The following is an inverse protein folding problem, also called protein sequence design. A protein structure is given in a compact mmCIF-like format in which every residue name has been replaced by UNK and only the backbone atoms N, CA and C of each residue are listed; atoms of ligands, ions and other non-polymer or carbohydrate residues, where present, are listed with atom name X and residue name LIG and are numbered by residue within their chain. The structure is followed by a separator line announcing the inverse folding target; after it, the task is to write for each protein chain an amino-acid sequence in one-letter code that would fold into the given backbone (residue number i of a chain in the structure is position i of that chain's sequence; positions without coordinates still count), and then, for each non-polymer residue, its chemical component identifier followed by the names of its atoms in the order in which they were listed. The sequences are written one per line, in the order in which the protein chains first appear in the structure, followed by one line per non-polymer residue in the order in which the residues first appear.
data_IF_257772143145
#
_entry.id   IF_257772143145
#
_cell.length_a   1.000
_cell.length_b   1.000
_cell.length_c   1.000
_cell.angle_alpha   90.00
_cell.angle_beta   90.00
_cell.angle_gamma   90.00
#
_symmetry.space_group_name_H-M   'P 1'
#
loop_
_entity.id
_entity.type
_entity.pdbx_description
1 polymer ?
#
# COMPACT_ATOMS: atom_id res chain seq x y z
N UNK A 1 29.83 -6.63 44.09
CA UNK A 1 28.24 -6.20 43.99
C UNK A 1 28.39 -5.82 42.37
N UNK A 2 27.96 -6.26 41.50
CA UNK A 2 27.72 -6.61 39.78
C UNK A 2 26.21 -5.93 39.54
N UNK A 3 26.00 -4.74 39.55
CA UNK A 3 24.56 -4.56 38.94
C UNK A 3 24.53 -4.86 37.07
N UNK A 4 24.15 -6.16 36.86
CA UNK A 4 23.56 -5.86 35.27
C UNK A 4 22.64 -5.24 34.69
N UNK A 5 22.64 -4.44 33.91
CA UNK A 5 21.41 -3.52 33.52
C UNK A 5 20.59 -4.44 32.51
N UNK A 6 19.76 -4.65 32.85
CA UNK A 6 18.66 -4.92 31.61
C UNK A 6 17.84 -3.87 31.17
N UNK A 7 18.13 -4.02 29.67
CA UNK A 7 17.14 -3.05 28.76
C UNK A 7 17.22 -3.89 27.66
N UNK A 8 16.83 -3.72 27.02
CA UNK A 8 16.34 -3.99 25.05
C UNK A 8 15.13 -5.53 25.50
N UNK A 9 14.37 -5.29 25.42
CA UNK A 9 13.17 -6.59 24.98
C UNK A 9 11.51 -6.07 24.40
N UNK A 10 12.52 -4.65 24.26
CA UNK A 10 10.73 -3.50 23.58
C UNK A 10 10.67 -3.35 21.82
N UNK A 11 11.70 -3.70 21.11
CA UNK A 11 11.80 -4.29 20.00
C UNK A 11 11.08 -4.87 19.30
N UNK A 12 10.87 -6.01 19.82
CA UNK A 12 10.03 -7.59 19.37
C UNK A 12 8.64 -7.03 19.53
N UNK A 13 7.88 -6.42 19.83
CA UNK A 13 6.49 -6.30 20.00
C UNK A 13 5.87 -5.67 18.96
N UNK A 14 6.28 -4.28 18.57
CA UNK A 14 6.48 -3.78 17.53
C UNK A 14 6.30 -4.47 16.19
N UNK A 15 6.87 -5.63 15.89
CA UNK A 15 6.77 -6.32 15.06
C UNK A 15 5.70 -7.06 14.43
N UNK A 16 5.39 -7.75 15.61
CA UNK A 16 3.73 -8.35 15.89
C UNK A 16 2.90 -7.53 15.23
N UNK A 17 2.45 -6.03 15.62
CA UNK A 17 1.27 -5.42 15.85
C UNK A 17 1.21 -4.63 14.27
N UNK A 18 1.87 -4.62 13.29
CA UNK A 18 2.11 -4.14 11.89
C UNK A 18 1.45 -5.81 10.79
N UNK A 19 1.96 -6.67 11.31
CA UNK A 19 1.31 -8.12 11.16
C UNK A 19 0.26 -8.29 11.77
N UNK A 20 -0.08 -8.23 12.79
CA UNK A 20 -1.48 -8.16 13.78
C UNK A 20 -2.90 -7.43 12.97
N UNK A 21 -1.60 -6.08 12.59
CA UNK A 21 -3.09 -5.84 11.52
C UNK A 21 -3.70 -6.23 10.33
N UNK A 22 -2.51 -6.49 9.59
CA UNK A 22 -2.87 -7.64 8.31
C UNK A 22 -3.70 -8.84 8.67
N UNK A 23 -3.28 -9.27 9.77
CA UNK A 23 -3.48 -10.79 10.22
C UNK A 23 -4.84 -10.92 11.14
N UNK A 24 -4.99 -9.89 11.45
CA UNK A 24 -6.59 -9.69 12.65
C UNK A 24 -7.87 -9.31 11.57
N UNK A 25 -7.21 -8.37 10.78
CA UNK A 25 -8.35 -8.62 9.30
C UNK A 25 -8.20 -9.91 8.64
N UNK A 26 -7.26 -10.87 8.39
CA UNK A 26 -8.01 -11.92 8.32
C UNK A 26 -8.37 -12.75 8.82
N UNK A 27 -7.58 -13.01 9.99
CA UNK A 27 -8.66 -14.02 11.54
C UNK A 27 -9.99 -13.58 11.99
N UNK A 28 -10.57 -12.47 11.91
CA UNK A 28 -12.09 -11.98 11.96
C UNK A 28 -12.53 -12.86 10.82
N UNK A 29 -12.13 -12.41 9.53
CA UNK A 29 -12.41 -13.26 8.10
C UNK A 29 -12.77 -14.13 8.21
N UNK A 30 -12.31 -15.38 9.07
CA UNK A 30 -12.21 -16.98 8.87
C UNK A 30 -13.14 -17.56 10.09
N UNK A 31 -12.94 -16.96 11.36
CA UNK A 31 -13.92 -17.54 12.14
C UNK A 31 -15.64 -17.64 12.18
N UNK A 32 -16.19 -16.82 11.10
CA UNK A 32 -17.25 -16.61 10.70
C UNK A 32 -17.81 -17.20 9.47
N UNK A 33 -16.90 -17.90 8.57
CA UNK A 33 -17.21 -18.62 7.64
C UNK A 33 -17.57 -20.08 8.12
N UNK A 34 -17.70 -20.34 8.86
CA UNK A 34 -17.60 -22.10 9.30
C UNK A 34 -19.48 -22.44 9.63
N UNK A 35 -20.23 -21.78 8.82
CA UNK A 35 -21.63 -22.32 8.90
C UNK A 35 -22.52 -22.26 8.08
N UNK A 36 -23.21 -23.09 7.34
CA UNK A 36 -24.21 -23.47 6.79
C UNK A 36 -23.99 -22.30 4.95
N UNK A 37 -23.68 -23.42 3.96
CA UNK A 37 -24.20 -23.08 2.94
C UNK A 37 -25.41 -24.22 2.40
N UNK A 38 -26.49 -23.38 2.24
CA UNK A 38 -27.77 -23.65 1.32
C UNK A 38 -27.79 -22.24 -0.10
N UNK A 39 -27.76 -23.33 -1.05
CA UNK A 39 -27.47 -22.30 -2.42
C UNK A 39 -28.65 -22.02 -3.26
N UNK A 40 -29.19 -20.89 -2.93
CA UNK A 40 -30.33 -20.65 -4.47
C UNK A 40 -30.17 -19.33 -4.87
N UNK A 41 -29.81 -19.43 -6.39
CA UNK A 41 -30.60 -18.10 -7.52
C UNK A 41 -30.27 -16.92 -6.73
N UNK A 42 -29.50 -15.92 -7.65
CA UNK A 42 -29.55 -14.76 -7.78
C UNK A 42 -29.09 -14.15 -8.89
N UNK A 43 -29.20 -14.38 -10.28
CA UNK A 43 -28.56 -13.82 -11.51
C UNK A 43 -29.97 -12.31 -12.02
N UNK A 44 -29.52 -11.15 -11.30
CA UNK A 44 -29.92 -10.15 -12.36
C UNK A 44 -29.70 -8.62 -11.31
N UNK A 45 -28.99 -8.02 -12.10
CA UNK A 45 -28.38 -6.68 -11.54
C UNK A 45 -27.07 -6.80 -11.45
N UNK A 46 -25.91 -7.04 -11.76
CA UNK A 46 -25.07 -6.29 -12.21
C UNK A 46 -24.80 -4.84 -13.06
N UNK A 47 -24.81 -3.70 -12.75
CA UNK A 47 -24.67 -2.88 -13.61
C UNK A 47 -23.58 -2.64 -14.32
N UNK A 48 -23.19 -2.58 -15.53
CA UNK A 48 -22.28 -2.59 -16.23
C UNK A 48 -21.07 -1.65 -15.83
N UNK A 49 -20.27 -1.99 -14.94
CA UNK A 49 -19.22 -1.28 -14.99
C UNK A 49 -18.28 -1.84 -15.82
N UNK A 50 -17.69 -0.79 -16.75
CA UNK A 50 -16.75 -0.91 -17.79
C UNK A 50 -15.80 -1.39 -17.37
N UNK A 51 -15.34 -2.78 -17.81
CA UNK A 51 -14.48 -3.70 -18.16
C UNK A 51 -13.12 -2.63 -18.10
N UNK A 52 -11.84 -2.05 -18.04
CA UNK A 52 -10.96 -1.91 -17.74
C UNK A 52 -10.49 -2.56 -19.45
N UNK A 53 -10.13 -1.26 -20.42
CA UNK A 53 -9.19 -1.65 -21.30
C UNK A 53 -8.46 -2.02 -21.48
N UNK A 54 -7.91 -2.91 -21.69
CA UNK A 54 -6.85 -3.57 -21.18
C UNK A 54 -5.45 -3.57 -22.59
N UNK A 55 -6.31 -3.04 -23.88
CA UNK A 55 -5.42 -1.94 -24.59
C UNK A 55 -5.05 -0.59 -24.03
N UNK A 56 -5.97 0.21 -23.43
CA UNK A 56 -5.38 1.44 -22.47
C UNK A 56 -4.56 1.31 -21.45
N UNK A 57 -5.07 0.17 -20.91
CA UNK A 57 -3.85 -0.04 -19.70
C UNK A 57 -2.51 -0.66 -20.02
N UNK A 58 -2.07 -1.44 -20.99
CA UNK A 58 -0.77 -1.43 -20.97
C UNK A 58 -0.37 -0.44 -22.13
N UNK A 59 -0.97 0.45 -22.93
CA UNK A 59 -0.12 1.56 -23.45
C UNK A 59 -0.12 2.74 -22.63
N UNK A 60 -0.70 2.62 -21.46
CA UNK A 60 -0.35 3.72 -20.31
C UNK A 60 0.70 2.85 -19.53
N UNK A 61 1.24 1.72 -19.53
CA UNK A 61 2.44 1.30 -18.21
C UNK A 61 3.81 1.33 -19.65
N UNK A 62 3.44 0.45 -20.62
CA UNK A 62 4.29 0.69 -21.61
C UNK A 62 5.12 2.12 -21.98
N UNK A 63 4.02 3.47 -22.16
CA UNK A 63 4.69 4.89 -22.50
C UNK A 63 5.45 5.46 -20.85
N UNK A 64 5.26 4.74 -19.71
CA UNK A 64 6.02 5.11 -18.82
C UNK A 64 7.61 4.28 -18.25
N UNK A 65 7.75 3.32 -19.02
CA UNK A 65 9.23 2.84 -19.32
C UNK A 65 9.96 3.49 -18.83
N UNK A 66 11.01 3.56 -17.83
CA UNK A 66 12.19 4.81 -17.75
C UNK A 66 13.01 4.39 -19.05
N UNK A 67 13.75 5.41 -19.48
CA UNK A 67 14.81 5.18 -20.11
C UNK A 67 15.72 4.27 -19.49
N UNK A 68 16.56 3.46 -20.09
CA UNK A 68 17.26 2.54 -19.39
C UNK A 68 18.70 3.39 -19.58
N UNK A 69 19.20 4.34 -18.63
CA UNK A 69 20.72 4.43 -19.05
C UNK A 69 21.69 4.22 -18.99
N UNK A 70 22.37 3.64 -20.35
CA UNK A 70 23.44 2.78 -20.45
C UNK A 70 24.88 3.77 -20.19
N UNK A 71 25.03 3.60 -19.31
CA UNK A 71 26.38 4.00 -18.68
C UNK A 71 27.26 3.28 -17.74
N UNK A 72 28.28 2.78 -18.53
CA UNK A 72 28.97 2.28 -17.05
C UNK A 72 29.29 3.51 -15.90
N UNK A 73 29.05 3.81 -15.00
CA UNK A 73 28.64 4.71 -14.11
C UNK A 73 29.93 4.14 -12.93
N UNK A 74 30.61 4.95 -13.12
CA UNK A 74 31.94 4.89 -12.35
C UNK A 74 31.21 4.62 -10.90
N UNK A 75 31.94 3.82 -9.84
CA UNK A 75 31.86 3.63 -8.84
C UNK A 75 31.61 4.97 -7.85
N UNK A 76 30.51 5.58 -8.12
CA UNK A 76 30.28 6.83 -7.30
C UNK A 76 30.18 6.42 -5.93
N UNK A 77 30.67 7.21 -4.81
CA UNK A 77 30.64 7.16 -3.56
C UNK A 77 29.61 6.89 -2.95
N UNK A 78 28.79 6.61 -1.95
CA UNK A 78 27.63 6.66 -1.75
C UNK A 78 27.48 7.89 -0.11
N UNK A 79 27.11 8.83 -0.41
CA UNK A 79 27.27 10.01 0.65
C UNK A 79 26.80 9.60 1.86
N UNK A 80 27.58 9.54 2.89
CA UNK A 80 27.93 9.24 4.75
C UNK A 80 26.57 9.39 5.29
N UNK A 81 25.49 10.68 4.82
CA UNK A 81 24.29 10.97 4.98
C UNK A 81 22.66 9.74 4.45
N UNK A 82 23.51 9.15 3.56
CA UNK A 82 22.66 8.62 2.71
C UNK A 82 22.30 6.46 3.08
N UNK A 83 23.89 6.11 4.37
CA UNK A 83 23.92 4.96 4.60
C UNK A 83 23.21 4.77 5.27
N UNK A 84 22.57 5.42 6.18
CA UNK A 84 21.11 4.78 6.61
C UNK A 84 20.08 4.33 5.86
N UNK A 85 19.94 4.39 4.68
CA UNK A 85 19.04 4.24 3.77
C UNK A 85 19.31 3.04 2.97
N UNK A 86 20.41 2.90 3.00
CA UNK A 86 21.25 1.69 1.56
C UNK A 86 21.65 0.58 2.28
N UNK A 87 22.24 0.43 3.68
CA UNK A 87 22.59 -0.42 4.67
C UNK A 87 21.70 -1.14 5.62
N UNK A 88 20.60 -1.16 4.75
CA UNK A 88 19.36 -2.19 5.90
C UNK A 88 19.16 -3.32 4.94
N UNK A 89 19.44 -4.66 5.10
CA UNK A 89 19.60 -5.89 4.73
C UNK A 89 18.15 -6.25 5.34
N UNK A 90 17.03 -6.34 4.30
CA UNK A 90 15.89 -7.01 4.70
C UNK A 90 15.14 -6.67 5.52
N UNK A 91 15.49 -5.61 6.13
CA UNK A 91 14.61 -5.37 7.79
C UNK A 91 13.37 -4.64 7.17
N UNK A 92 12.43 -5.34 7.25
CA UNK A 92 11.09 -4.93 6.76
C UNK A 92 10.31 -3.47 7.38
N UNK A 93 10.60 -3.18 8.56
CA UNK A 93 10.26 -2.20 9.53
C UNK A 93 10.95 -0.71 9.37
N UNK A 94 12.34 -0.78 8.67
CA UNK A 94 13.13 0.33 8.32
C UNK A 94 12.16 1.35 8.05
N UNK A 95 12.37 2.37 9.31
CA UNK A 95 11.56 3.50 9.00
C UNK A 95 12.65 4.90 9.25
N UNK A 96 12.85 5.70 7.85
CA UNK A 96 13.69 6.61 8.07
C UNK A 96 13.57 7.96 8.85
N UNK A 97 14.53 8.35 10.15
CA UNK A 97 14.36 9.09 11.10
C UNK A 97 13.57 10.08 10.23
N UNK A 98 12.30 11.32 10.37
CA UNK A 98 11.78 12.10 9.99
C UNK A 98 13.24 13.12 9.39
N UNK A 99 13.96 13.79 10.48
CA UNK A 99 14.87 14.11 10.58
C UNK A 99 16.06 13.81 9.29
N UNK A 100 16.03 12.60 9.24
CA UNK A 100 16.77 12.31 7.60
C UNK A 100 16.24 12.81 6.68
N UNK A 101 15.03 12.64 6.30
CA UNK A 101 13.96 12.66 5.53
C UNK A 101 14.26 13.94 5.04
N UNK A 102 13.79 14.98 5.67
CA UNK A 102 13.79 16.27 5.87
C UNK A 102 15.08 17.35 5.47
N UNK A 103 16.43 16.37 5.66
CA UNK A 103 17.62 16.86 5.05
C UNK A 103 18.07 16.23 3.53
N UNK A 104 17.36 15.71 2.65
CA UNK A 104 17.08 15.25 1.83
C UNK A 104 17.12 16.34 0.50
N UNK A 105 18.62 15.77 -0.60
CA UNK A 105 17.78 17.11 -1.57
C UNK A 105 17.85 16.79 -3.10
N UNK A 106 17.69 17.42 -3.62
CA UNK A 106 17.39 16.75 -5.42
C UNK A 106 18.80 16.23 -5.96
N UNK A 107 19.85 16.24 -5.32
CA UNK A 107 21.34 15.56 -5.84
C UNK A 107 20.87 14.09 -5.03
N UNK A 108 20.56 13.78 -3.55
CA UNK A 108 20.82 12.42 -3.10
C UNK A 108 19.45 12.22 -3.83
N UNK A 109 18.29 12.59 -4.36
CA UNK A 109 16.84 11.93 -5.50
C UNK A 109 17.42 11.56 -6.51
N UNK A 110 18.40 11.54 -7.28
CA UNK A 110 19.11 11.17 -7.86
C UNK A 110 19.90 9.69 -7.74
N UNK A 111 20.55 10.19 -6.63
CA UNK A 111 21.15 9.22 -6.48
C UNK A 111 20.25 7.10 -5.70
N UNK A 112 19.53 8.02 -4.83
CA UNK A 112 18.37 7.28 -4.67
C UNK A 112 17.60 6.59 -5.74
N UNK A 113 17.38 6.96 -6.66
CA UNK A 113 16.75 6.20 -7.56
C UNK A 113 17.72 5.37 -9.00
N UNK A 114 19.03 6.12 -8.61
CA UNK A 114 19.84 4.96 -9.19
C UNK A 114 20.10 3.84 -7.93
N UNK A 115 20.23 4.08 -6.75
CA UNK A 115 20.58 2.51 -5.91
C UNK A 115 19.43 1.91 -5.61
N UNK A 116 18.14 2.17 -6.03
CA UNK A 116 16.57 1.53 -6.38
C UNK A 116 17.01 0.92 -7.20
N UNK A 117 17.25 1.12 -8.71
CA UNK A 117 17.52 0.67 -9.99
C UNK A 117 18.34 -0.50 -9.49
N UNK A 118 19.44 -0.13 -9.34
CA UNK A 118 20.52 -1.15 -8.71
C UNK A 118 20.17 -2.53 -8.08
N UNK A 119 19.04 -2.14 -7.54
CA UNK A 119 18.94 -3.42 -5.96
C UNK A 119 18.23 -4.56 -6.69
N UNK A 120 18.25 -5.44 -7.19
CA UNK A 120 17.28 -6.37 -7.50
C UNK A 120 16.00 -7.09 -6.90
N UNK A 121 16.29 -6.71 -5.67
CA UNK A 121 15.36 -7.33 -4.67
C UNK A 121 14.72 -6.18 -4.53
N UNK A 122 13.35 -6.63 -4.38
CA UNK A 122 12.20 -5.38 -3.84
C UNK A 122 12.06 -5.42 -2.03
N UNK A 123 12.73 -6.01 -1.90
CA UNK A 123 12.66 -5.90 0.02
C UNK A 123 13.69 -5.03 0.22
N UNK A 124 15.08 -4.98 -0.31
CA UNK A 124 16.02 -4.09 -0.31
C UNK A 124 15.84 -2.72 -0.82
N UNK A 125 14.81 -2.49 -0.90
CA UNK A 125 14.40 -1.24 -1.62
C UNK A 125 13.49 -0.36 -0.46
N UNK A 126 13.36 -0.82 0.72
CA UNK A 126 12.01 -0.52 0.83
C UNK A 126 12.58 1.11 1.66
N UNK A 127 13.55 1.35 2.25
CA UNK A 127 14.36 2.57 2.57
C UNK A 127 14.02 3.53 1.83
N UNK A 128 14.55 3.46 0.63
CA UNK A 128 14.80 4.13 -0.51
C UNK A 128 13.16 4.49 -0.81
N UNK A 129 12.14 3.48 -1.10
CA UNK A 129 11.13 3.68 -1.27
C UNK A 129 10.17 5.02 -0.54
N UNK A 130 10.49 4.93 0.88
CA UNK A 130 10.38 6.32 1.97
C UNK A 130 10.89 7.34 1.41
N UNK A 131 12.29 7.43 1.45
CA UNK A 131 12.92 8.42 0.48
C UNK A 131 12.42 9.33 -0.40
N UNK A 132 12.02 8.49 -1.59
CA UNK A 132 11.77 8.58 -2.62
C UNK A 132 10.10 9.11 -2.63
N UNK A 133 9.37 8.73 -1.84
CA UNK A 133 8.31 9.05 -1.67
C UNK A 133 8.31 10.98 -1.16
N UNK A 134 8.88 10.86 -0.12
CA UNK A 134 9.19 12.16 0.35
C UNK A 134 9.71 13.23 -0.69
N UNK A 135 10.89 12.87 -1.20
CA UNK A 135 11.12 13.96 -2.51
C UNK A 135 10.39 14.14 -3.15
N UNK A 136 9.38 13.26 -3.77
CA UNK A 136 8.49 13.11 -4.93
C UNK A 136 9.31 13.55 -6.28
N UNK A 137 8.03 13.85 -7.28
CA UNK A 137 8.47 14.26 -8.88
C UNK A 137 7.63 13.08 -9.46
N UNK A 138 7.33 13.69 -10.83
CA UNK A 138 6.67 12.63 -11.86
C UNK A 138 7.89 11.28 -12.20
N UNK A 139 9.21 11.58 -11.69
CA UNK A 139 10.49 10.60 -12.27
C UNK A 139 9.72 9.58 -11.40
N UNK A 140 9.69 9.63 -10.22
CA UNK A 140 9.34 8.89 -8.54
C UNK A 140 8.37 7.83 -9.06
N UNK A 141 7.11 8.70 -9.48
CA UNK A 141 5.97 8.38 -9.32
C UNK A 141 5.92 7.52 -10.82
N UNK A 142 6.79 7.77 -12.13
CA UNK A 142 6.78 6.31 -13.41
C UNK A 142 8.04 5.40 -12.48
N UNK A 143 8.69 5.33 -12.03
CA UNK A 143 9.71 4.36 -11.01
C UNK A 143 8.67 3.82 -10.22
N UNK A 144 7.63 3.89 -9.76
CA UNK A 144 7.18 3.01 -8.24
C UNK A 144 5.78 2.40 -9.49
N UNK A 145 5.35 3.09 -10.40
CA UNK A 145 3.78 2.58 -11.46
C UNK A 145 4.91 1.55 -12.09
N UNK A 146 6.30 1.91 -12.41
CA UNK A 146 6.92 0.68 -13.76
C UNK A 146 7.23 -0.63 -12.50
N UNK A 147 7.77 -0.66 -11.62
CA UNK A 147 8.00 -1.44 -10.38
C UNK A 147 6.72 -2.38 -10.29
N UNK A 148 5.56 -1.52 -9.33
CA UNK A 148 4.48 -2.64 -9.02
C UNK A 148 4.00 -3.47 -10.56
N UNK A 149 4.44 -3.05 -11.78
CA UNK A 149 3.27 -3.55 -12.89
C UNK A 149 4.29 -4.21 -13.45
N UNK A 150 5.76 -4.07 -13.81
CA UNK A 150 6.71 -4.19 -14.85
C UNK A 150 7.80 -4.92 -14.58
N UNK A 151 8.31 -4.23 -13.80
CA UNK A 151 9.84 -4.50 -13.54
C UNK A 151 10.04 -6.11 -13.08
N UNK A 152 9.06 -6.64 -12.68
CA UNK A 152 9.37 -8.11 -11.91
C UNK A 152 8.21 -9.19 -12.40
N UNK A 153 7.91 -8.60 -14.20
CA UNK A 153 7.01 -9.35 -15.19
C UNK A 153 7.72 -10.68 -15.29
N UNK A 154 6.73 -12.05 -14.87
CA UNK A 154 7.51 -13.37 -15.16
C UNK A 154 8.07 -14.06 -13.80
N UNK A 155 8.25 -13.09 -13.14
CA UNK A 155 9.05 -13.28 -11.81
C UNK A 155 7.72 -13.61 -10.99
N UNK A 156 7.92 -14.90 -10.12
CA UNK A 156 7.56 -15.66 -8.58
C UNK A 156 7.93 -14.42 -7.70
N UNK A 157 7.33 -13.85 -6.94
CA UNK A 157 7.89 -13.04 -5.64
C UNK A 157 8.00 -13.83 -4.46
N UNK A 158 9.51 -13.69 -3.64
CA UNK A 158 9.64 -14.23 -2.58
C UNK A 158 8.59 -13.63 -1.32
N UNK A 159 8.24 -14.81 -0.25
CA UNK A 159 7.63 -14.54 0.59
C UNK A 159 7.41 -14.22 1.85
N UNK A 160 8.72 -14.77 2.08
CA UNK A 160 9.73 -16.08 3.07
C UNK A 160 8.99 -15.52 4.63
N UNK A 161 8.26 -16.39 5.18
CA UNK A 161 7.91 -16.48 6.53
C UNK A 161 9.43 -17.36 7.16
N UNK A 162 10.26 -16.90 7.71
CA UNK A 162 11.46 -17.67 7.71
C UNK A 162 12.99 -16.78 8.26
N UNK A 163 12.83 -14.99 8.28
CA UNK A 163 14.51 -14.69 8.60
C UNK A 163 14.41 -13.91 7.58
N UNK A 164 14.34 -13.92 6.20
CA UNK A 164 14.37 -12.62 5.22
C UNK A 164 14.11 -13.42 4.26
N UNK A 165 12.62 -13.08 3.77
CA UNK A 165 12.70 -11.29 2.90
C UNK A 165 11.47 -11.76 2.20
N UNK A 166 10.54 -10.51 2.19
CA UNK A 166 9.18 -10.63 1.20
C UNK A 166 9.03 -9.41 0.47
N UNK A 167 9.26 -9.67 -0.77
CA UNK A 167 9.20 -8.72 -1.78
C UNK A 167 8.32 -8.24 -1.97
N UNK A 168 7.27 -9.48 -1.92
CA UNK A 168 5.44 -9.32 -2.14
C UNK A 168 5.30 -7.74 -1.14
N UNK A 169 5.55 -7.96 -0.12
CA UNK A 169 5.06 -6.64 0.99
C UNK A 169 6.05 -5.73 0.40
N UNK A 170 7.07 -5.77 0.11
CA UNK A 170 7.63 -4.51 -0.26
C UNK A 170 7.27 -3.66 -1.37
N UNK A 171 6.80 -4.33 -2.57
CA UNK A 171 5.80 -4.03 -3.83
C UNK A 171 4.91 -3.33 -3.20
N UNK A 172 4.23 -3.74 -2.52
CA UNK A 172 2.88 -3.73 -1.73
C UNK A 172 3.29 -1.93 -1.14
N UNK A 173 4.20 -1.78 -0.29
CA UNK A 173 4.19 -0.37 -0.16
C UNK A 173 4.71 0.39 -0.90
N UNK A 174 4.77 0.27 -2.35
CA UNK A 174 4.73 1.03 -3.02
C UNK A 174 3.39 1.92 -3.24
N UNK A 175 2.55 1.25 -3.16
CA UNK A 175 1.29 1.78 -3.29
C UNK A 175 0.61 2.68 -2.11
N UNK A 176 0.68 2.61 -1.20
CA UNK A 176 0.85 3.77 0.03
C UNK A 176 1.69 4.67 -0.17
N UNK A 177 3.19 4.69 -0.58
CA UNK A 177 4.18 5.69 -1.29
C UNK A 177 3.23 6.41 -2.01
N UNK A 178 2.83 5.92 -3.42
CA UNK A 178 1.98 6.38 -4.07
C UNK A 178 0.88 7.46 -3.71
N UNK A 179 0.14 6.67 -2.52
CA UNK A 179 -0.65 7.51 -1.76
C UNK A 179 -0.34 9.04 -1.11
N UNK A 180 1.00 8.88 -0.31
CA UNK A 180 1.86 10.33 0.33
C UNK A 180 2.21 10.87 -1.64
N UNK A 181 2.69 10.35 -2.71
CA UNK A 181 2.58 11.26 -3.99
C UNK A 181 1.95 11.85 -4.75
N UNK A 182 0.32 11.12 -4.24
CA UNK A 182 -0.55 11.70 -5.07
C UNK A 182 -1.80 12.62 -4.48
N UNK A 183 -0.92 13.16 -3.24
CA UNK A 183 -1.19 14.72 -2.90
C UNK A 183 -0.67 15.64 -3.91
N UNK A 184 0.40 15.67 -4.22
CA UNK A 184 0.77 16.38 -5.46
C UNK A 184 0.95 16.35 -6.67
N UNK A 185 0.78 14.72 -7.13
CA UNK A 185 0.85 14.63 -8.35
C UNK A 185 -0.46 13.60 -8.94
N UNK A 186 -0.64 14.29 -9.95
CA UNK A 186 -2.35 13.55 -10.64
C UNK A 186 -2.15 12.58 -11.30
N UNK A 187 -1.02 12.11 -11.68
CA UNK A 187 -0.64 11.15 -12.48
C UNK A 187 -0.79 9.20 -11.07
N UNK A 188 0.13 10.13 -10.23
CA UNK A 188 -0.07 9.30 -9.16
C UNK A 188 -1.52 8.68 -8.60
N UNK A 189 -2.35 9.75 -8.50
CA UNK A 189 -3.96 9.97 -8.30
C UNK A 189 -4.65 9.32 -8.84
N UNK A 190 -4.28 9.33 -10.33
CA UNK A 190 -5.23 8.88 -11.66
C UNK A 190 -4.67 6.97 -11.50
N UNK A 191 -3.36 6.60 -11.28
CA UNK A 191 -2.86 5.52 -11.08
C UNK A 191 -3.89 4.84 -9.91
N UNK A 192 -4.04 5.17 -8.78
CA UNK A 192 -4.77 4.72 -7.81
C UNK A 192 -6.03 4.54 -7.91
N UNK A 193 -6.66 5.81 -8.22
CA UNK A 193 -8.36 5.61 -8.90
C UNK A 193 -8.46 4.24 -9.69
N UNK A 194 -7.95 3.90 -10.62
CA UNK A 194 -7.85 2.65 -11.76
C UNK A 194 -7.58 1.58 -10.50
N UNK A 195 -7.05 1.35 -9.39
CA UNK A 195 -6.41 0.30 -8.57
C UNK A 195 -7.71 0.18 -7.39
N UNK A 196 -8.48 1.01 -7.47
CA UNK A 196 -9.66 0.72 -6.48
C UNK A 196 -10.44 -0.45 -7.47
N UNK A 197 -10.52 -0.58 -8.42
CA UNK A 197 -11.04 -2.21 -9.19
C UNK A 197 -10.22 -3.16 -9.34
N UNK A 198 -10.37 -4.59 -8.49
CA UNK A 198 -9.39 -5.80 -8.84
C UNK A 198 -9.36 -6.18 -9.95
N UNK A 199 -9.94 -6.15 -10.94
CA UNK A 199 -9.93 -5.95 -12.46
C UNK A 199 -8.48 -5.72 -13.27
N UNK A 200 -8.40 -4.26 -12.12
CA UNK A 200 -7.36 -3.16 -12.72
C UNK A 200 -5.87 -3.91 -13.11
N UNK A 201 -5.78 -4.46 -11.13
CA UNK A 201 -4.58 -5.13 -10.87
C UNK A 201 -4.34 -6.82 -11.44
N UNK A 202 -5.61 -7.34 -11.35
CA UNK A 202 -5.18 -8.67 -12.69
C UNK A 202 -4.62 -8.54 -13.99
N UNK A 203 -4.90 -7.28 -14.68
CA UNK A 203 -4.21 -7.01 -15.75
C UNK A 203 -2.46 -6.55 -15.75
N UNK A 204 -2.82 -5.11 -14.79
CA UNK A 204 -1.36 -4.32 -14.49
C UNK A 204 -0.66 -5.63 -14.06
N UNK A 205 -0.56 -6.24 -13.49
CA UNK A 205 0.39 -6.89 -12.44
C UNK A 205 0.70 -7.85 -13.05
N UNK A 206 1.96 -7.99 -13.52
CA UNK A 206 2.91 -8.95 -14.39
C UNK A 206 3.87 -9.86 -13.60
N UNK A 207 3.61 -9.82 -12.26
CA UNK A 207 4.55 -10.60 -11.50
C UNK A 207 3.50 -11.81 -10.95
N UNK A 208 4.34 -13.15 -9.97
CA UNK A 208 3.42 -13.84 -9.74
C UNK A 208 3.41 -13.63 -8.26
N UNK A 209 2.18 -14.00 -7.29
CA UNK A 209 2.41 -13.73 -5.89
C UNK A 209 1.72 -15.67 -5.29
N UNK A 210 2.45 -16.37 -4.22
CA UNK A 210 2.10 -16.69 -3.48
C UNK A 210 0.57 -16.58 -2.98
N UNK A 211 0.07 -15.30 -3.00
CA UNK A 211 -1.31 -15.19 -2.32
C UNK A 211 -2.16 -15.77 -3.61
N UNK A 212 -1.67 -15.58 -4.86
CA UNK A 212 -2.76 -16.08 -6.02
C UNK A 212 -3.78 -14.98 -6.13
N UNK A 213 -4.61 -14.86 -6.65
CA UNK A 213 -5.56 -14.03 -6.81
C UNK A 213 -5.95 -13.13 -5.94
N UNK A 214 -5.48 -13.66 -4.50
CA UNK A 214 -6.30 -12.70 -3.46
C UNK A 214 -4.85 -11.62 -3.27
N UNK A 215 -3.95 -11.42 -3.80
CA UNK A 215 -2.93 -10.30 -4.39
C UNK A 215 -3.48 -8.95 -4.83
N UNK A 216 -4.76 -9.37 -5.57
CA UNK A 216 -5.27 -8.48 -6.43
C UNK A 216 -6.32 -7.79 -5.24
N UNK A 217 -7.05 -8.54 -4.42
CA UNK A 217 -7.88 -7.73 -3.17
C UNK A 217 -6.78 -7.10 -2.29
N UNK A 218 -5.75 -7.58 -2.13
CA UNK A 218 -4.68 -7.08 -1.81
C UNK A 218 -4.22 -5.82 -1.93
N UNK A 219 -4.29 -5.53 -3.58
CA UNK A 219 -3.51 -3.90 -3.96
C UNK A 219 -4.63 -3.33 -4.31
N UNK A 220 -5.90 -3.62 -4.37
CA UNK A 220 -7.30 -3.00 -4.65
C UNK A 220 -7.51 -2.18 -2.97
N UNK A 221 -7.37 -3.17 -1.96
CA UNK A 221 -7.34 -2.37 -0.50
C UNK A 221 -6.57 -1.31 -0.51
N UNK A 222 -5.32 -1.64 -0.32
CA UNK A 222 -4.10 -0.86 -0.27
C UNK A 222 -4.31 0.66 -1.39
N UNK A 223 -5.06 0.21 -2.52
CA UNK A 223 -5.25 1.41 -3.35
C UNK A 223 -6.31 2.84 -2.94
N UNK A 224 -7.18 2.13 -1.94
CA UNK A 224 -8.62 2.62 -1.33
C UNK A 224 -7.84 2.99 -0.51
N UNK A 225 -6.58 2.75 0.61
CA UNK A 225 -6.63 3.28 1.61
C UNK A 225 -5.26 4.18 1.47
N UNK A 226 -4.42 4.13 0.45
CA UNK A 226 -3.73 5.04 0.13
C UNK A 226 -4.51 6.73 -0.81
N UNK A 227 -5.65 5.98 -1.31
CA UNK A 227 -6.41 7.48 -1.90
C UNK A 227 -6.55 8.47 -0.54
N UNK A 228 -7.21 7.74 0.78
CA UNK A 228 -7.24 8.40 1.76
C UNK A 228 -5.57 9.08 2.16
N UNK A 229 -4.93 8.93 2.13
CA UNK A 229 -3.30 9.62 2.61
C UNK A 229 -3.56 10.89 1.76
N UNK A 230 -3.63 11.02 0.41
CA UNK A 230 -3.92 12.07 -0.47
C UNK A 230 -3.86 13.40 -0.15
N UNK A 231 -4.97 13.30 0.67
CA UNK A 231 -5.54 15.03 1.32
C UNK A 231 -6.38 15.88 0.43
N UNK A 232 -6.50 15.12 -1.15
CA UNK A 232 -7.12 15.97 -1.96
C UNK A 232 -8.65 15.78 -1.26
N UNK A 233 -9.37 16.71 -1.86
CA UNK A 233 -10.79 17.34 -1.53
C UNK A 233 -11.88 16.21 -2.51
N UNK A 234 -11.19 15.44 -3.58
CA UNK A 234 -12.18 14.84 -4.80
C UNK A 234 -11.88 13.12 -3.15
N UNK A 235 -11.43 13.28 -2.64
CA UNK A 235 -11.52 11.68 -1.79
C UNK A 235 -12.86 11.41 -1.36
N UNK A 236 -13.61 12.77 -0.20
CA UNK A 236 -14.42 12.85 0.35
C UNK A 236 -15.68 12.26 -0.49
N UNK A 237 -16.04 12.54 -1.60
CA UNK A 237 -17.19 12.23 -2.10
C UNK A 237 -16.86 10.74 -3.25
N UNK A 238 -15.56 10.48 -3.14
CA UNK A 238 -15.21 9.15 -3.55
C UNK A 238 -15.24 8.48 -3.25
N UNK A 239 -15.17 8.43 -1.45
CA UNK A 239 -15.20 7.51 -0.24
C UNK A 239 -16.80 7.48 -0.29
N UNK A 240 -17.73 8.39 -0.23
CA UNK A 240 -19.28 8.61 -0.16
C UNK A 240 -19.75 7.58 -0.94
N UNK A 241 -19.13 7.61 -2.13
CA UNK A 241 -19.50 6.84 -3.64
C UNK A 241 -19.01 4.94 -3.42
N UNK A 242 -18.30 5.03 -3.04
CA UNK A 242 -17.66 3.69 -2.77
C UNK A 242 -18.63 3.00 -1.44
N UNK A 243 -19.53 3.69 -0.28
CA UNK A 243 -19.91 3.24 0.54
C UNK A 243 -21.69 2.76 0.13
N UNK A 244 -21.84 3.04 -1.39
CA UNK A 244 -22.59 2.65 -2.00
C UNK A 244 -23.39 2.17 -3.03
N UNK A 245 -21.22 1.55 -3.19
CA UNK A 245 -21.13 0.80 -4.15
C UNK A 245 -20.88 -0.93 -3.68
N UNK A 246 -21.39 -1.81 -3.89
CA UNK A 246 -21.13 -3.11 -4.58
C UNK A 246 -19.38 -3.51 -3.94
N UNK A 247 -18.81 -3.26 -2.77
CA UNK A 247 -17.25 -3.57 -2.98
C UNK A 247 -16.69 -4.87 -2.49
N UNK A 248 -17.35 -5.98 -2.85
CA UNK A 248 -16.73 -7.71 -2.88
C UNK A 248 -15.55 -7.81 -3.87
N UNK A 249 -14.88 -8.17 -3.67
CA UNK A 249 -13.94 -8.92 -4.45
C UNK A 249 -14.18 -10.38 -5.16
N UNK A 250 -14.64 -10.28 -6.19
CA UNK A 250 -15.16 -11.58 -7.17
C UNK A 250 -14.48 -11.80 -7.97
N UNK A 251 -13.37 -11.56 -8.11
CA UNK A 251 -12.35 -11.83 -8.92
C UNK A 251 -11.43 -13.41 -8.89
N UNK A 252 -12.07 -14.13 -7.66
CA UNK A 252 -12.05 -15.46 -8.48
C UNK A 252 -13.49 -15.60 -8.17
N UNK A 253 -13.89 -16.67 -9.59
CA UNK A 253 -15.16 -17.59 -9.48
C UNK A 253 -15.94 -18.24 -8.49
N UNK A 254 -17.07 -18.14 -7.93
CA UNK A 254 -17.41 -18.83 -6.99
C UNK A 254 -16.74 -19.22 -5.73
N UNK A 255 -15.68 -18.80 -5.05
CA UNK A 255 -14.79 -19.06 -4.23
C UNK A 255 -15.60 -18.60 -2.53
N UNK A 256 -15.64 -19.50 -2.18
CA UNK A 256 -15.91 -19.34 -0.62
C UNK A 256 -15.07 -18.35 -0.10
N UNK A 257 -15.46 -17.21 -0.20
CA UNK A 257 -14.17 -16.12 0.96
C UNK A 257 -14.05 -15.17 0.08
N UNK A 258 -14.95 -14.48 -0.70
CA UNK A 258 -14.60 -13.41 -1.43
C UNK A 258 -14.22 -12.17 -0.37
N UNK A 259 -13.39 -11.25 -0.57
CA UNK A 259 -12.80 -10.26 0.16
C UNK A 259 -13.39 -8.83 -0.04
N UNK A 260 -14.24 -8.62 1.31
CA UNK A 260 -14.89 -7.21 1.23
C UNK A 260 -14.22 -6.13 1.84
N UNK A 261 -14.05 -5.07 0.53
CA UNK A 261 -13.38 -3.77 1.08
C UNK A 261 -13.71 -2.46 2.11
N UNK A 262 -15.28 -3.23 3.12
CA UNK A 262 -15.85 -1.99 3.65
C UNK A 262 -14.66 -1.43 4.51
N UNK A 263 -14.03 -2.19 5.35
CA UNK A 263 -12.47 -1.58 6.04
C UNK A 263 -11.74 -1.18 5.68
N UNK A 264 -11.21 -1.31 4.47
CA UNK A 264 -10.22 -0.28 3.94
C UNK A 264 -10.62 0.83 3.48
N UNK A 265 -11.95 1.12 3.26
CA UNK A 265 -13.24 2.43 3.11
C UNK A 265 -13.05 3.00 4.21
N UNK A 266 -13.51 2.09 5.66
CA UNK A 266 -12.98 3.67 6.62
C UNK A 266 -11.76 4.07 7.02
N UNK A 267 -10.98 2.64 6.82
CA UNK A 267 -9.47 3.37 7.09
C UNK A 267 -8.96 4.41 6.13
N UNK A 268 -9.42 4.32 4.49
CA UNK A 268 -8.99 5.36 3.98
C UNK A 268 -10.12 6.89 4.52
N UNK A 269 -11.00 6.66 4.96
CA UNK A 269 -11.81 7.62 5.67
C UNK A 269 -11.42 8.67 6.76
N UNK A 270 -10.39 7.74 7.65
CA UNK A 270 -9.79 7.75 9.02
C UNK A 270 -8.40 8.81 8.24
N UNK A 271 -7.34 7.83 7.54
CA UNK A 271 -6.55 8.65 6.97
C UNK A 271 -6.97 10.27 6.09
N UNK A 272 -7.80 10.23 5.73
CA UNK A 272 -8.29 11.72 4.94
C UNK A 272 -8.73 12.44 6.11
N UNK A 273 -9.72 12.17 7.31
CA UNK A 273 -9.88 13.30 7.82
C UNK A 273 -8.48 13.33 8.99
N UNK A 274 -7.27 12.53 9.25
CA UNK A 274 -6.07 12.92 9.61
C UNK A 274 -5.25 13.83 9.24
N UNK A 275 -5.55 13.98 7.30
CA UNK A 275 -4.65 14.91 6.63
C UNK A 275 -5.46 16.11 6.92
N UNK A 276 -6.75 15.80 6.19
CA UNK A 276 -7.65 17.32 6.89
C UNK A 276 -7.47 18.14 8.00
N UNK A 277 -7.58 17.34 9.12
CA UNK A 277 -7.45 17.87 10.34
C UNK A 277 -5.96 18.41 11.03
N UNK A 278 -4.91 17.73 10.53
CA UNK A 278 -3.40 18.09 10.58
C UNK A 278 -2.13 18.15 9.87
N UNK A 279 -2.88 18.30 8.63
CA UNK A 279 -2.32 18.26 7.52
C UNK A 279 -1.19 16.98 6.97
N UNK A 280 -0.60 17.30 5.65
CA UNK A 280 -0.32 16.37 5.24
C UNK A 280 1.14 15.64 5.59
N UNK A 281 1.29 16.59 5.92
CA UNK A 281 3.40 16.34 6.59
C UNK A 281 3.26 16.17 7.77
N UNK A 282 2.19 16.09 8.60
CA UNK A 282 2.02 15.70 9.99
C UNK A 282 1.61 14.33 9.73
N UNK A 283 0.80 13.91 8.64
CA UNK A 283 0.37 12.44 8.31
C UNK A 283 1.55 11.69 7.77
N UNK A 284 2.83 12.43 7.36
CA UNK A 284 3.66 11.57 6.39
C UNK A 284 4.19 11.39 7.79
N UNK A 285 4.77 11.99 9.04
CA UNK A 285 5.66 11.51 9.94
C UNK A 285 5.01 10.84 10.52
N UNK A 286 3.92 10.29 10.79
CA UNK A 286 3.12 9.74 11.46
C UNK A 286 3.20 8.48 10.99
N UNK A 287 3.03 8.19 9.46
CA UNK A 287 3.21 7.41 8.91
C UNK A 287 4.27 6.57 8.52
N UNK A 288 5.20 7.70 8.67
CA UNK A 288 6.90 7.40 8.70
C UNK A 288 7.41 6.58 10.34
N UNK A 289 6.77 7.57 11.46
CA UNK A 289 6.81 6.88 12.42
C UNK A 289 6.17 5.35 12.74
N UNK A 290 5.19 4.91 12.17
CA UNK A 290 3.98 3.73 12.59
C UNK A 290 3.25 4.01 13.79
N UNK A 291 3.30 5.38 13.78
CA UNK A 291 2.56 6.14 15.31
C UNK A 291 0.85 5.90 14.64
N UNK A 292 0.49 5.77 13.50
CA UNK A 292 -1.31 6.35 12.79
C UNK A 292 -2.14 5.63 13.62
N UNK A 293 -1.87 4.55 14.49
CA UNK A 293 -2.81 3.76 15.53
C UNK A 293 -3.09 4.37 16.90
N UNK A 294 -2.41 5.20 17.18
CA UNK A 294 -2.92 6.14 18.40
C UNK A 294 -3.81 7.37 17.82
N UNK A 295 -3.59 7.46 16.72
CA UNK A 295 -4.69 8.37 16.08
C UNK A 295 -6.03 7.66 15.73
N UNK A 296 -6.23 6.59 15.24
CA UNK A 296 -7.35 5.62 15.08
C UNK A 296 -8.27 5.50 16.10
N UNK A 297 -7.62 4.98 17.41
CA UNK A 297 -8.21 4.95 18.77
C UNK A 297 -9.29 5.87 18.85
N UNK A 298 -8.73 7.22 18.97
CA UNK A 298 -9.11 8.51 19.52
C UNK A 298 -10.12 9.09 17.93
N UNK A 299 -10.14 8.90 16.84
CA UNK A 299 -10.56 9.28 15.92
C UNK A 299 -12.19 8.16 15.85
N UNK A 300 -11.87 6.60 16.21
CA UNK A 300 -13.08 5.99 15.77
C UNK A 300 -14.50 6.42 17.23
N UNK A 301 -13.55 6.71 18.25
CA UNK A 301 -14.57 6.98 18.87
C UNK A 301 -15.41 8.84 18.59
N UNK A 302 -14.84 9.49 17.39
CA UNK A 302 -16.09 10.84 17.36
C UNK A 302 -17.04 9.77 16.51
N UNK A 303 -18.22 10.66 16.60
CA UNK A 303 -19.53 10.47 15.60
C UNK A 303 -19.06 9.99 14.02
N UNK A 304 -18.08 10.82 13.94
CA UNK A 304 -17.93 10.55 11.89
C UNK A 304 -17.58 9.28 12.50
N UNK A 305 -16.57 8.77 12.95
CA UNK A 305 -15.87 7.54 13.18
C UNK A 305 -16.92 6.56 13.29
N UNK A 306 -17.56 6.49 14.50
CA UNK A 306 -18.39 5.55 14.74
C UNK A 306 -19.30 5.29 13.56
N UNK A 307 -20.21 6.68 12.97
CA UNK A 307 -20.73 6.54 11.70
C UNK A 307 -20.11 5.64 10.60
N UNK A 308 -18.83 5.56 10.16
CA UNK A 308 -17.93 4.62 9.17
C UNK A 308 -17.93 3.47 9.29
N UNK A 309 -17.91 3.37 11.49
CA UNK A 309 -17.88 1.43 11.58
C UNK A 309 -19.01 1.36 11.80
N UNK A 310 -20.19 1.81 11.66
CA UNK A 310 -21.50 1.14 12.17
C UNK A 310 -22.16 1.08 10.20
N UNK A 311 -21.43 1.67 9.63
CA UNK A 311 -21.54 1.75 8.25
C UNK A 311 -21.37 0.11 7.76
N UNK A 312 -19.63 0.28 8.11
CA UNK A 312 -18.87 -1.44 7.79
C UNK A 312 -19.56 -2.65 8.35
N UNK A 313 -19.84 -2.02 9.61
CA UNK A 313 -20.50 -3.39 10.34
C UNK A 313 -21.31 -4.39 9.61
N UNK A 314 -22.62 -3.49 9.32
CA UNK A 314 -23.63 -3.44 8.38
C UNK A 314 -23.74 -3.77 7.52
N UNK A 315 -22.73 -3.21 6.58
CA UNK A 315 -22.07 -4.05 5.46
C UNK A 315 -21.79 -5.59 5.16
N UNK A 316 -21.27 -6.07 6.51
CA UNK A 316 -20.81 -7.28 6.46
C UNK A 316 -21.88 -8.18 7.27
N UNK A 317 -22.92 -7.45 7.70
CA UNK A 317 -23.82 -8.61 8.14
C UNK A 317 -25.31 -8.86 6.75
N UNK A 318 -24.98 -8.08 5.93
CA UNK A 318 -25.85 -8.59 5.04
C UNK A 318 -25.57 -9.32 4.20
N UNK A 319 -26.41 -10.48 4.70
CA UNK A 319 -26.38 -11.85 3.43
C UNK A 319 -26.02 -11.54 1.98
N UNK A 320 -24.89 -11.92 1.16
CA UNK A 320 -24.95 -11.30 0.05
C UNK A 320 -25.04 -12.82 -0.78
#
# INVERSE_FOLDING_TARGET
MIRLSAKVKTGRIVVLVSLLALALGWFLVRRDSAGHAKTESRKQMAGEVARPDESRTKAFLERRRPSRVPGEAQAETIPAHLLPLMDVPGCRTFYPPWELLTKLTVEDKALLMREYRNRSNAADRAAIVRALAHLGGDDVVDLFIYSLSLEFSGRELTTTVDGRENEEVALMKLVSALGILSAKNDAAYAFLKQGIDPSFWKVSVQWRSKLGNETYGVLTALSIQALGMSGRQEIRPLLERLRNTDLVNRTGGNEPGARTFYGDVVTAAFYNDLVEKRGVEFFHRKWADGELERYWEGWSHTDNGKAWRAWSAAKRQTPQ
#
